data_IF_953538835058
#
_entry.id   IF_953538835058
#
_cell.length_a   1.000
_cell.length_b   1.000
_cell.length_c   1.000
_cell.angle_alpha   90.00
_cell.angle_beta   90.00
_cell.angle_gamma   90.00
#
_symmetry.space_group_name_H-M   'P 1'
#
loop_
_entity.id
_entity.type
_entity.pdbx_description
1 polymer ?
#
# COMPACT_ATOMS: atom_id res chain seq x y z
N UNK A 1 2.33 -9.84 -9.28
CA UNK A 1 3.28 -10.10 -8.63
C UNK A 1 2.84 -10.54 -6.91
N UNK A 2 3.77 -11.80 -6.78
CA UNK A 2 2.96 -12.09 -5.02
C UNK A 2 3.03 -10.88 -4.46
N UNK A 3 3.19 -10.01 -4.17
CA UNK A 3 3.08 -8.96 -3.21
C UNK A 3 2.10 -8.31 -3.41
N UNK A 4 1.52 -8.55 -4.97
CA UNK A 4 -0.16 -7.76 -5.24
C UNK A 4 -1.04 -8.87 -4.88
N UNK A 5 -0.56 -10.12 -4.84
CA UNK A 5 -1.42 -11.20 -4.42
C UNK A 5 -1.98 -10.93 -2.84
N UNK A 6 -0.72 -10.72 -2.10
CA UNK A 6 -0.81 -10.69 -1.30
C UNK A 6 -1.41 -9.26 -0.40
N UNK A 7 -1.18 -8.38 -0.84
CA UNK A 7 -1.79 -7.12 -0.48
C UNK A 7 -3.48 -7.07 -0.67
N UNK A 8 -3.61 -7.23 -1.91
CA UNK A 8 -5.62 -7.58 -2.31
C UNK A 8 -6.35 -8.57 -1.62
N UNK A 9 -5.70 -10.38 -0.91
CA UNK A 9 -6.06 -10.69 0.17
C UNK A 9 -6.05 -9.98 1.45
N UNK A 10 -5.24 -10.22 1.86
CA UNK A 10 -4.61 -9.69 3.02
C UNK A 10 -5.50 -8.39 3.82
N UNK A 11 -5.61 -7.36 2.70
CA UNK A 11 -6.01 -5.92 2.76
C UNK A 11 -6.95 -5.56 2.14
N UNK A 12 -7.00 -5.04 0.71
CA UNK A 12 -8.21 -4.50 -0.16
C UNK A 12 -8.98 -5.34 -0.10
N UNK A 13 -9.42 -6.31 0.23
CA UNK A 13 -11.02 -7.23 0.21
C UNK A 13 -11.39 -6.18 1.72
N UNK A 14 -11.07 -6.73 2.84
CA UNK A 14 -11.50 -6.40 3.83
C UNK A 14 -11.02 -5.11 4.64
N UNK A 15 -10.29 -4.21 4.18
CA UNK A 15 -10.59 -2.94 4.74
C UNK A 15 -11.20 -1.89 3.79
N UNK A 16 -11.84 -2.15 2.07
CA UNK A 16 -11.99 -1.21 1.77
C UNK A 16 -13.27 -1.67 0.97
N UNK A 17 -13.14 -3.35 0.40
CA UNK A 17 -14.41 -3.90 -0.80
C UNK A 17 -15.39 -4.55 0.76
N UNK A 18 -15.15 -5.00 1.16
CA UNK A 18 -16.45 -5.75 2.04
C UNK A 18 -17.30 -4.88 3.19
N UNK A 19 -16.57 -3.59 3.63
CA UNK A 19 -17.43 -2.56 4.41
C UNK A 19 -18.38 -1.91 3.42
N UNK A 20 -18.02 -1.65 2.23
CA UNK A 20 -18.79 -0.83 1.25
C UNK A 20 -19.73 -1.66 0.58
N UNK A 21 -19.54 -2.78 -0.10
CA UNK A 21 -20.43 -4.05 -0.44
C UNK A 21 -21.45 -4.40 0.42
N UNK A 22 -21.07 -4.20 1.75
CA UNK A 22 -22.08 -4.86 2.91
C UNK A 22 -23.16 -3.51 3.14
N UNK A 23 -22.83 -1.93 3.25
CA UNK A 23 -23.34 -1.02 2.87
C UNK A 23 -24.15 -0.77 1.64
N UNK A 24 -23.83 -1.25 0.27
CA UNK A 24 -24.54 -0.95 -0.56
C UNK A 24 -25.80 -1.90 -0.48
N UNK A 25 -25.45 -3.14 -0.49
CA UNK A 25 -26.75 -4.41 0.30
C UNK A 25 -27.80 -4.17 1.08
N UNK A 26 -27.56 -3.19 2.17
CA UNK A 26 -28.00 -2.63 3.22
C UNK A 26 -28.84 -1.50 2.16
N UNK A 27 -28.34 -0.75 1.46
CA UNK A 27 -29.08 0.19 1.06
C UNK A 27 -29.84 -0.28 -0.60
N UNK A 28 -29.99 -1.45 -0.35
CA UNK A 28 -30.49 -2.17 -1.97
C UNK A 28 -30.01 -2.18 -2.78
N UNK A 29 -28.67 -1.91 -3.29
CA UNK A 29 -27.96 -1.53 -4.80
C UNK A 29 -27.41 -3.25 -4.60
N UNK A 30 -27.88 -3.89 -5.34
CA UNK A 30 -27.58 -5.56 -5.62
C UNK A 30 -27.31 -5.74 -7.04
N UNK A 31 -27.10 -4.86 -7.99
CA UNK A 31 -26.52 -5.36 -9.33
C UNK A 31 -25.29 -5.72 -9.17
N UNK A 32 -24.80 -6.68 -9.79
CA UNK A 32 -23.37 -7.26 -9.69
C UNK A 32 -22.18 -6.39 -10.75
N UNK A 33 -22.74 -5.50 -12.07
CA UNK A 33 -22.37 -4.36 -12.11
C UNK A 33 -21.38 -3.34 -11.10
N UNK A 34 -22.72 -3.04 -10.33
CA UNK A 34 -22.39 -1.80 -9.25
C UNK A 34 -20.86 -2.35 -8.59
N UNK A 35 -21.55 -3.51 -8.36
CA UNK A 35 -20.50 -4.20 -6.77
C UNK A 35 -18.80 -4.60 -7.83
N UNK A 36 -19.00 -4.92 -8.94
CA UNK A 36 -17.71 -5.06 -9.74
C UNK A 36 -17.22 -3.57 -9.93
N UNK A 37 -18.12 -3.01 -10.22
CA UNK A 37 -17.24 -1.50 -10.35
C UNK A 37 -16.62 -0.87 -8.83
N UNK A 38 -17.22 -0.65 -7.93
CA UNK A 38 -16.91 -0.36 -6.59
C UNK A 38 -15.64 -1.30 -6.31
N UNK A 39 -15.68 -2.54 -6.56
CA UNK A 39 -14.43 -3.74 -6.35
C UNK A 39 -13.35 -2.78 -6.94
N UNK A 40 -13.19 -3.06 -8.42
CA UNK A 40 -12.20 -2.27 -9.20
C UNK A 40 -11.68 -0.46 -8.50
N UNK A 41 -12.39 -0.18 -8.32
CA UNK A 41 -12.08 1.53 -6.94
C UNK A 41 -11.05 0.59 -5.89
N UNK A 42 -11.79 0.10 -5.34
CA UNK A 42 -11.74 -0.65 -3.49
C UNK A 42 -10.78 -1.39 -4.06
N UNK A 43 -9.91 -2.07 -4.90
CA UNK A 43 -9.05 -2.91 -4.88
C UNK A 43 -7.80 -2.10 -4.94
N UNK A 44 -8.13 -1.22 -6.35
CA UNK A 44 -6.64 -0.28 -5.91
C UNK A 44 -6.44 0.83 -5.23
N UNK A 45 -7.73 1.16 -4.04
CA UNK A 45 -7.54 1.93 -3.12
C UNK A 45 -6.80 1.06 -2.20
N UNK A 46 -7.16 0.36 -1.55
CA UNK A 46 -6.57 -1.33 -0.92
C UNK A 46 -5.08 -1.67 -1.12
N UNK A 47 -4.86 -1.41 -2.67
CA UNK A 47 -2.99 -1.74 -2.97
C UNK A 47 -2.44 -0.60 -2.79
N UNK A 48 -3.19 0.95 -2.44
CA UNK A 48 -2.36 1.88 -2.46
C UNK A 48 -1.91 2.42 -1.10
N UNK A 49 -2.82 2.06 0.03
CA UNK A 49 -3.04 1.95 1.61
C UNK A 49 -1.88 1.21 1.65
N UNK A 50 -1.60 -0.26 1.71
CA UNK A 50 -0.97 -0.84 2.39
C UNK A 50 0.90 -0.70 1.95
N UNK A 51 0.49 -0.56 0.40
CA UNK A 51 1.96 0.66 0.56
C UNK A 51 2.64 1.24 1.18
N UNK A 52 0.99 2.00 1.36
CA UNK A 52 1.56 3.50 2.28
C UNK A 52 1.94 2.88 3.86
N UNK A 53 1.23 1.85 4.29
CA UNK A 53 1.20 0.96 5.49
C UNK A 53 2.91 0.41 5.84
N UNK A 54 3.25 -0.47 4.51
CA UNK A 54 4.50 -0.92 4.12
C UNK A 54 5.45 0.56 4.66
N UNK A 55 5.59 1.59 3.57
CA UNK A 55 6.58 2.44 4.00
C UNK A 55 6.56 3.30 5.02
N UNK A 56 5.29 3.17 5.59
CA UNK A 56 5.67 3.61 7.11
C UNK A 56 6.21 2.84 7.71
N UNK A 57 5.88 1.82 7.68
CA UNK A 57 6.73 0.79 8.87
C UNK A 57 8.01 0.99 9.03
N UNK A 58 8.86 1.30 8.03
CA UNK A 58 10.37 1.51 7.80
C UNK A 58 10.36 3.32 7.91
N UNK A 59 10.10 4.20 7.70
CA UNK A 59 10.34 5.38 7.44
C UNK A 59 9.35 6.33 8.30
N UNK A 60 8.33 5.94 9.01
CA UNK A 60 7.20 6.73 9.54
C UNK A 60 7.90 6.80 10.96
N UNK A 61 7.21 7.95 11.35
CA UNK A 61 7.81 8.10 12.94
C UNK A 61 6.68 7.04 13.93
N UNK A 62 7.33 6.74 15.14
CA UNK A 62 6.17 6.05 15.69
C UNK A 62 5.43 6.17 16.85
N UNK A 63 5.95 7.95 17.12
CA UNK A 63 5.18 9.00 17.69
C UNK A 63 3.83 8.99 16.96
N UNK A 64 3.96 8.83 15.55
CA UNK A 64 2.66 9.45 14.71
C UNK A 64 1.97 7.99 14.18
N UNK A 65 2.80 6.84 13.86
CA UNK A 65 2.34 5.49 13.62
C UNK A 65 1.55 4.94 14.78
N UNK A 66 2.12 5.24 15.90
CA UNK A 66 1.36 4.67 16.98
C UNK A 66 2.44 3.22 17.39
N UNK A 67 3.42 3.04 16.27
CA UNK A 67 3.82 1.64 16.15
C UNK A 67 5.25 1.82 15.93
N UNK A 68 6.19 1.18 16.34
CA UNK A 68 7.69 0.59 15.82
C UNK A 68 7.55 -0.52 14.46
N UNK A 69 8.01 -0.25 13.49
CA UNK A 69 8.22 -1.21 12.08
C UNK A 69 8.93 -2.14 12.73
N UNK A 70 8.56 -3.03 12.54
CA UNK A 70 9.10 -4.34 12.20
C UNK A 70 9.26 -5.62 10.92
N UNK A 71 8.91 -4.59 9.63
CA UNK A 71 8.69 -5.39 8.37
C UNK A 71 10.26 -6.18 7.92
N UNK A 72 11.29 -5.29 8.24
CA UNK A 72 12.81 -5.94 8.12
C UNK A 72 12.85 -6.89 8.98
N UNK A 73 12.64 -6.77 10.57
CA UNK A 73 13.03 -8.35 10.82
C UNK A 73 12.12 -9.31 11.09
N UNK A 74 11.05 -8.97 10.70
CA UNK A 74 9.97 -10.26 10.21
C UNK A 74 10.10 -10.81 8.70
N UNK A 75 10.70 -10.33 7.88
CA UNK A 75 11.30 -11.16 6.67
C UNK A 75 9.35 -10.71 6.12
N UNK A 76 9.26 -9.49 5.77
CA UNK A 76 7.84 -9.58 5.63
C UNK A 76 8.06 -9.33 3.81
N UNK A 77 7.46 -9.53 3.30
CA UNK A 77 7.17 -9.28 2.05
C UNK A 77 6.93 -8.11 1.71
N UNK A 78 7.13 -6.38 2.05
CA UNK A 78 6.62 -5.47 2.00
C UNK A 78 6.98 -5.05 0.52
N UNK A 79 6.37 -3.92 0.10
CA UNK A 79 6.60 -2.89 -0.88
C UNK A 79 8.33 -2.27 -0.93
N UNK A 80 8.76 -2.11 -0.17
CA UNK A 80 9.66 -1.59 -0.07
C UNK A 80 10.88 -2.93 -0.91
N UNK A 81 10.84 -3.73 0.04
CA UNK A 81 11.62 -4.80 0.02
C UNK A 81 11.81 -5.31 -1.87
N UNK A 82 10.48 -5.48 -2.22
CA UNK A 82 10.01 -6.35 -3.87
C UNK A 82 10.45 -4.89 -4.73
N UNK A 83 10.35 -4.04 -4.23
CA UNK A 83 10.81 -2.26 -5.26
C UNK A 83 11.96 -2.12 -5.21
N UNK A 84 13.09 -2.77 -4.30
CA UNK A 84 14.73 -2.09 -4.28
C UNK A 84 14.66 -3.48 -4.60
N UNK A 85 14.32 -4.61 -4.89
CA UNK A 85 14.73 -5.64 -5.88
C UNK A 85 14.81 -5.72 -7.17
N UNK A 86 13.96 -4.98 -7.99
CA UNK A 86 14.01 -4.20 -9.12
C UNK A 86 15.00 -3.29 -9.31
N UNK A 87 15.67 -2.84 -8.22
CA UNK A 87 16.91 -1.53 -9.21
C UNK A 87 17.99 -1.75 -8.44
N UNK A 88 18.13 -3.22 -7.35
CA UNK A 88 19.98 -3.38 -6.99
C UNK A 88 20.42 -3.94 -7.90
N UNK A 89 21.70 -3.36 -7.45
CA UNK A 89 23.25 -4.46 -8.12
C UNK A 89 22.66 -5.69 -7.31
N UNK A 90 23.51 -6.95 -8.12
CA UNK A 90 24.23 -7.82 -7.19
C UNK A 90 24.74 -7.78 -6.00
N UNK A 91 25.34 -6.89 -5.74
CA UNK A 91 26.42 -6.53 -4.51
C UNK A 91 25.79 -6.21 -3.40
N UNK A 92 24.66 -5.31 -4.03
CA UNK A 92 23.11 -4.46 -2.65
C UNK A 92 22.34 -5.91 -2.75
N UNK A 93 22.23 -6.72 -3.17
CA UNK A 93 21.43 -7.94 -3.04
C UNK A 93 22.14 -8.64 -1.82
N UNK A 94 23.34 -9.01 -2.30
CA UNK A 94 24.04 -9.82 -1.36
C UNK A 94 23.98 -9.08 -0.07
N UNK A 95 24.25 -7.80 0.14
CA UNK A 95 23.98 -7.24 1.30
C UNK A 95 22.36 -7.24 2.01
N UNK A 96 21.89 -7.00 1.22
CA UNK A 96 20.03 -6.95 1.57
C UNK A 96 20.04 -8.65 2.22
N UNK A 97 20.29 -9.47 1.68
CA UNK A 97 20.21 -10.87 1.42
C UNK A 97 20.62 -11.76 3.04
N UNK A 98 21.80 -10.98 3.87
CA UNK A 98 23.02 -10.84 4.58
C UNK A 98 21.77 -10.25 5.79
N UNK A 99 21.21 -8.91 5.87
CA UNK A 99 20.54 -8.59 6.72
C UNK A 99 19.19 -8.45 6.88
N UNK A 100 18.19 -8.42 5.50
CA UNK A 100 16.98 -8.69 5.79
C UNK A 100 16.36 -10.06 6.92
N UNK A 101 15.67 -10.11 7.56
CA UNK A 101 14.83 -10.81 8.43
C UNK A 101 15.60 -11.22 9.72
N UNK A 102 17.08 -10.20 10.07
CA UNK A 102 17.71 -10.10 11.41
C UNK A 102 17.05 -8.97 12.31
N UNK A 103 16.95 -9.88 13.80
CA UNK A 103 16.35 -8.96 14.95
C UNK A 103 17.06 -7.82 15.43
N UNK A 104 18.62 -8.06 15.27
CA UNK A 104 19.36 -6.81 15.38
C UNK A 104 19.08 -5.55 14.68
N UNK A 105 19.23 -4.78 15.69
CA UNK A 105 18.97 -3.31 15.27
C UNK A 105 20.41 -2.90 14.05
N UNK A 106 21.32 -3.56 14.22
CA UNK A 106 22.58 -3.14 13.17
C UNK A 106 22.62 -3.36 11.61
N UNK A 107 22.04 -4.71 11.72
CA UNK A 107 20.82 -5.24 10.09
C UNK A 107 19.77 -4.38 10.13
N UNK A 108 18.93 -4.18 10.75
CA UNK A 108 17.87 -3.46 10.68
C UNK A 108 18.44 -1.71 9.82
N UNK A 109 19.32 -0.96 10.41
CA UNK A 109 20.02 0.00 9.96
C UNK A 109 20.79 0.05 8.48
N UNK A 110 21.34 -1.01 8.59
CA UNK A 110 22.16 -1.66 7.15
C UNK A 110 20.90 -1.42 5.77
N UNK A 111 19.92 -2.12 6.44
CA UNK A 111 18.45 -2.01 5.38
C UNK A 111 18.23 -1.25 5.09
N UNK A 112 17.96 -0.04 5.95
CA UNK A 112 17.18 1.62 5.82
C UNK A 112 18.81 2.33 4.81
N UNK A 113 19.85 2.05 5.02
CA UNK A 113 20.97 2.80 4.17
C UNK A 113 20.86 2.17 3.12
N UNK A 114 20.59 0.96 2.36
CA UNK A 114 20.64 0.43 1.45
C UNK A 114 19.39 1.01 0.74
N UNK A 115 18.17 1.14 1.40
CA UNK A 115 16.99 1.68 0.78
C UNK A 115 17.03 3.10 0.32
N UNK A 116 17.98 3.51 1.11
CA UNK A 116 17.82 5.59 1.60
C UNK A 116 18.96 5.30 -0.15
N UNK A 117 20.07 4.45 -0.20
CA UNK A 117 21.11 4.09 -1.27
C UNK A 117 20.54 4.36 -2.74
N UNK A 118 19.38 3.76 -2.47
CA UNK A 118 18.42 3.15 -3.86
C UNK A 118 16.81 4.32 -4.27
N UNK A 119 17.08 5.53 -3.25
CA UNK A 119 16.20 6.64 -3.06
C UNK A 119 14.82 5.75 -3.44
N UNK A 120 13.98 5.14 -1.84
CA UNK A 120 13.36 4.39 -1.75
C UNK A 120 12.08 5.63 -1.47
N UNK A 121 12.76 6.43 -0.96
CA UNK A 121 11.40 7.44 -0.37
C UNK A 121 11.23 8.30 -1.66
N UNK A 122 12.13 8.62 -2.43
CA UNK A 122 11.92 9.47 -3.73
C UNK A 122 10.90 8.52 -5.04
N UNK A 123 11.12 7.44 -4.80
CA UNK A 123 9.86 6.20 -5.55
C UNK A 123 8.94 6.19 -5.09
N UNK A 124 8.78 6.21 -3.80
CA UNK A 124 7.72 5.86 -2.85
C UNK A 124 6.94 7.22 -3.20
N UNK A 125 7.21 8.52 -2.66
CA UNK A 125 6.85 9.76 -3.40
C UNK A 125 5.84 9.52 -4.61
N UNK A 126 6.62 9.44 -5.93
CA UNK A 126 6.28 9.58 -6.91
C UNK A 126 5.35 8.24 -7.26
N UNK A 127 5.44 6.90 -6.71
CA UNK A 127 4.00 6.33 -6.60
C UNK A 127 2.79 6.86 -5.66
N UNK A 128 3.04 7.55 -4.95
CA UNK A 128 1.72 7.94 -4.00
C UNK A 128 1.14 8.90 -5.20
N UNK A 129 2.11 9.91 -5.39
CA UNK A 129 1.26 10.66 -6.61
C UNK A 129 0.46 9.97 -7.72
N UNK A 130 1.15 8.95 -8.48
CA UNK A 130 0.58 8.55 -9.90
C UNK A 130 -0.54 7.21 -8.93
N UNK A 131 -0.60 6.86 -8.02
CA UNK A 131 -1.28 6.14 -7.34
C UNK A 131 -3.03 7.06 -6.99
N UNK A 132 -2.96 8.49 -6.07
CA UNK A 132 -3.63 9.04 -6.42
C UNK A 132 -4.42 9.88 -7.93
N UNK A 133 -3.40 9.53 -9.14
CA UNK A 133 -4.77 9.94 -10.39
C UNK A 133 -4.63 9.15 -10.53
N UNK A 134 -4.33 7.90 -10.58
CA UNK A 134 -5.24 6.78 -11.06
C UNK A 134 -6.13 6.61 -9.97
N UNK A 135 -6.21 6.88 -9.14
CA UNK A 135 -7.58 6.70 -8.65
C UNK A 135 -8.60 7.35 -8.63
N UNK A 136 -8.23 8.86 -8.45
CA UNK A 136 -9.11 9.66 -9.11
C UNK A 136 -9.57 9.31 -10.82
N UNK A 137 -9.18 8.89 -12.02
CA UNK A 137 -9.29 7.87 -13.13
C UNK A 137 -10.32 7.19 -12.72
N UNK A 138 -9.72 6.24 -11.96
CA UNK A 138 -10.49 4.73 -11.73
C UNK A 138 -12.30 5.27 -11.57
N UNK A 139 -12.25 6.63 -10.26
CA UNK A 139 -13.30 7.05 -9.69
C UNK A 139 -14.33 7.50 -10.57
N UNK A 140 -13.77 8.49 -11.54
CA UNK A 140 -14.57 9.04 -12.77
C UNK A 140 -15.21 7.98 -13.65
N UNK A 141 -14.02 7.02 -14.10
CA UNK A 141 -14.93 5.67 -15.26
C UNK A 141 -16.02 4.71 -14.51
N UNK A 142 -15.79 4.37 -13.11
CA UNK A 142 -16.53 3.56 -12.26
C UNK A 142 -17.21 3.78 -11.53
N UNK A 143 -17.58 4.72 -10.91
CA UNK A 143 -18.82 5.24 -9.98
C UNK A 143 -19.95 5.85 -10.72
N UNK A 144 -20.18 5.67 -12.24
CA UNK A 144 -21.27 6.44 -12.75
C UNK A 144 -22.85 6.26 -11.73
N UNK A 145 -23.08 5.04 -12.01
CA UNK A 145 -24.27 4.67 -10.71
C UNK A 145 -24.10 4.75 -9.39
N UNK A 146 -23.19 5.16 -8.57
CA UNK A 146 -22.80 5.36 -7.18
C UNK A 146 -22.11 6.12 -6.93
N UNK A 147 -22.38 6.74 -5.81
CA UNK A 147 -21.86 8.10 -4.92
C UNK A 147 -20.29 8.33 -5.27
N UNK A 148 -19.77 9.10 -6.21
CA UNK A 148 -18.72 8.96 -6.36
C UNK A 148 -17.75 9.94 -5.21
N UNK A 149 -18.67 10.87 -4.76
CA UNK A 149 -18.07 11.58 -2.54
C UNK A 149 -17.82 10.44 -1.91
N UNK A 150 -18.13 9.85 -2.24
CA UNK A 150 -17.85 8.35 -0.79
C UNK A 150 -16.81 7.96 -1.18
N UNK A 151 -15.95 7.49 -2.75
CA UNK A 151 -14.66 6.95 -2.94
C UNK A 151 -14.05 8.51 -2.94
N UNK A 152 -14.51 9.30 -3.05
CA UNK A 152 -13.29 10.88 -3.65
C UNK A 152 -12.79 11.15 -1.95
N UNK A 153 -13.67 10.77 -0.82
CA UNK A 153 -13.90 10.89 0.25
C UNK A 153 -12.56 10.05 0.97
N UNK A 154 -12.54 9.00 0.79
CA UNK A 154 -11.73 7.65 0.76
C UNK A 154 -10.47 8.04 0.29
N UNK A 155 -10.23 8.25 -0.72
CA UNK A 155 -9.52 8.51 -1.70
C UNK A 155 -8.24 10.19 -1.07
N UNK A 156 -9.29 10.56 -0.28
CA UNK A 156 -8.82 11.91 0.42
C UNK A 156 -8.05 11.59 1.54
N UNK A 157 -9.17 10.66 2.18
CA UNK A 157 -8.24 10.36 3.34
C UNK A 157 -6.89 9.59 3.50
N UNK A 158 -6.80 8.39 2.46
CA UNK A 158 -5.65 7.73 2.96
C UNK A 158 -4.21 8.67 1.89
N UNK A 159 -4.70 9.68 1.23
CA UNK A 159 -3.30 10.24 0.19
C UNK A 159 -3.14 11.33 1.46
N UNK A 160 -1.29 10.87 1.07
CA UNK A 160 -0.24 11.75 1.56
C UNK A 160 -0.92 11.21 3.52
N UNK A 161 -1.45 10.95 3.49
CA UNK A 161 -2.12 10.17 5.46
C UNK A 161 -0.18 10.39 6.09
N UNK A 162 -0.18 10.42 7.47
CA UNK A 162 1.00 10.14 8.11
C UNK A 162 0.26 9.33 9.52
N UNK A 163 -0.88 8.94 9.34
CA UNK A 163 -1.44 7.82 10.05
C UNK A 163 -2.71 7.26 9.51
#
# INVERSE_FOLDING_TARGET
SLYKAIVKYKTAFYSFYQPVAAAMYMAGIYSEEEHNNAKQILLDMGEFFQIQDDYLDCYGDPAVTGKIGTDIQDNKCSWLVVKALEVMTPEQRSELEACYGRKDEASVAKVKELYDALQMPTLYHKYEEESYQRLQELIAQHAQNLPHSIFLNFAKKIYKRNK
#
